data_IF_573567612840
#
_entry.id   IF_573567612840
#
_cell.length_a   1.000
_cell.length_b   1.000
_cell.length_c   1.000
_cell.angle_alpha   90.00
_cell.angle_beta   90.00
_cell.angle_gamma   90.00
#
_symmetry.space_group_name_H-M   'P 1'
#
loop_
_entity.id
_entity.type
_entity.pdbx_description
1 polymer ?
#
# COMPACT_ATOMS: atom_id res chain seq x y z
N UNK A 1 68.01 5.53 6.46
CA UNK A 1 66.65 5.27 5.53
C UNK A 1 65.37 4.50 6.11
N UNK A 2 65.88 3.26 7.00
CA UNK A 2 64.73 2.82 7.51
C UNK A 2 63.66 3.59 8.30
N UNK A 3 64.21 4.33 9.19
CA UNK A 3 63.26 5.36 9.55
C UNK A 3 61.87 5.63 8.98
N UNK A 4 62.09 6.48 7.66
CA UNK A 4 61.48 6.59 6.70
C UNK A 4 60.37 5.63 6.35
N UNK A 5 60.84 4.43 6.27
CA UNK A 5 60.34 3.73 5.92
C UNK A 5 59.05 2.75 7.03
N UNK A 6 59.51 3.09 7.83
CA UNK A 6 58.62 2.60 9.46
C UNK A 6 57.29 3.63 9.31
N UNK A 7 57.47 5.04 9.07
CA UNK A 7 56.99 5.91 8.99
C UNK A 7 55.87 5.71 7.81
N UNK A 8 56.17 5.53 6.89
CA UNK A 8 55.41 5.14 5.95
C UNK A 8 54.44 3.80 6.15
N UNK A 9 55.41 3.09 6.63
CA UNK A 9 54.26 1.58 6.47
C UNK A 9 53.70 2.05 8.05
N UNK A 10 53.67 2.78 8.73
CA UNK A 10 52.70 3.19 9.63
C UNK A 10 51.60 3.86 9.73
N UNK A 11 51.66 4.89 8.46
CA UNK A 11 50.55 5.93 7.93
C UNK A 11 49.77 4.90 7.11
N UNK A 12 50.08 4.04 6.06
CA UNK A 12 49.49 3.31 5.55
C UNK A 12 49.22 1.99 6.33
N UNK A 13 49.33 1.59 7.10
CA UNK A 13 48.44 1.11 8.43
C UNK A 13 47.22 1.30 8.82
N UNK A 14 47.17 2.61 9.26
CA UNK A 14 46.60 3.71 9.97
C UNK A 14 45.23 4.00 8.68
N UNK A 15 45.63 4.24 7.66
CA UNK A 15 44.16 4.13 6.50
C UNK A 15 43.21 3.23 6.08
N UNK A 16 43.61 1.94 6.89
CA UNK A 16 42.20 1.00 6.87
C UNK A 16 41.54 1.46 7.92
N UNK A 17 40.57 1.41 8.36
CA UNK A 17 39.13 1.00 7.38
C UNK A 17 38.09 2.01 8.12
N UNK A 18 37.52 3.07 7.19
CA UNK A 18 36.35 3.54 7.23
C UNK A 18 35.43 2.81 6.46
N UNK A 19 34.57 1.65 6.43
CA UNK A 19 34.06 1.00 6.37
C UNK A 19 32.58 2.11 6.03
N UNK A 20 32.25 3.22 5.05
CA UNK A 20 30.81 3.25 4.92
C UNK A 20 30.05 2.30 4.43
N UNK A 21 29.49 1.85 5.69
CA UNK A 21 28.44 0.81 5.34
C UNK A 21 27.33 1.34 6.15
N UNK A 22 26.10 1.20 5.08
CA UNK A 22 24.92 1.40 5.60
C UNK A 22 24.63 3.02 5.83
N UNK A 23 24.30 3.47 4.58
CA UNK A 23 23.44 4.23 3.98
C UNK A 23 22.11 3.40 4.48
N UNK A 24 21.66 2.80 5.25
CA UNK A 24 20.42 2.22 5.19
C UNK A 24 19.51 2.78 5.06
N UNK A 25 19.62 2.93 3.23
CA UNK A 25 18.62 3.16 2.31
C UNK A 25 17.89 1.60 2.70
N UNK A 26 16.54 1.78 3.13
CA UNK A 26 15.81 0.79 3.81
C UNK A 26 16.06 -0.48 2.86
N UNK A 27 16.92 -1.25 3.12
CA UNK A 27 16.85 -2.73 2.46
C UNK A 27 15.68 -3.08 3.00
N UNK A 28 15.18 -3.34 1.73
CA UNK A 28 13.83 -3.90 1.49
C UNK A 28 13.90 -5.50 1.98
N UNK A 29 13.98 -6.63 3.00
CA UNK A 29 14.51 -7.58 3.52
C UNK A 29 14.00 -8.63 1.87
N UNK A 30 15.01 -9.19 1.44
CA UNK A 30 15.20 -10.25 0.50
C UNK A 30 13.76 -11.01 0.53
N UNK A 31 13.01 -11.33 1.06
CA UNK A 31 12.03 -12.38 1.52
C UNK A 31 11.77 -12.54 -0.35
N UNK A 32 11.40 -13.46 -0.79
CA UNK A 32 10.70 -14.06 -1.93
C UNK A 32 10.49 -12.69 -2.84
N UNK A 33 10.73 -12.24 -3.61
CA UNK A 33 9.77 -11.10 -4.45
C UNK A 33 8.88 -11.60 -5.20
N UNK A 34 8.65 -13.25 -5.35
CA UNK A 34 7.49 -14.03 -6.88
C UNK A 34 5.89 -13.19 -5.38
N UNK A 35 5.85 -13.30 -4.15
CA UNK A 35 5.00 -13.15 -3.09
C UNK A 35 4.45 -12.00 -3.37
N UNK A 36 3.31 -11.56 -3.99
CA UNK A 36 2.82 -9.99 -4.63
C UNK A 36 2.44 -9.13 -3.19
N UNK A 37 1.99 -9.92 -2.05
CA UNK A 37 1.84 -9.99 -0.72
C UNK A 37 2.93 -9.62 0.28
N UNK A 38 4.30 -10.04 -0.47
CA UNK A 38 5.52 -9.75 0.40
C UNK A 38 6.00 -8.57 -0.59
N UNK A 39 5.59 -7.70 -1.40
CA UNK A 39 6.70 -6.35 -1.54
C UNK A 39 6.88 -5.44 -0.57
N UNK A 40 8.36 -4.67 -1.11
CA UNK A 40 8.66 -3.53 -0.56
C UNK A 40 7.55 -2.65 -0.59
N UNK A 41 6.71 -2.64 -1.45
CA UNK A 41 5.67 -1.60 -1.45
C UNK A 41 4.17 -1.97 -1.11
N UNK A 42 3.99 -3.02 -0.74
CA UNK A 42 2.91 -3.36 0.17
C UNK A 42 3.39 -3.92 1.57
N UNK A 43 4.68 -3.69 1.87
CA UNK A 43 4.86 -3.55 3.22
C UNK A 43 4.94 -2.13 4.01
N UNK A 44 5.47 -0.93 2.79
CA UNK A 44 5.43 0.37 3.49
C UNK A 44 4.24 0.78 3.44
N UNK A 45 3.36 0.70 2.74
CA UNK A 45 1.90 0.53 2.95
C UNK A 45 0.77 -0.54 2.52
N UNK A 46 0.30 -1.13 3.71
CA UNK A 46 -0.43 -2.36 3.70
C UNK A 46 -1.57 -2.17 2.53
N UNK A 47 -1.95 -1.38 2.62
CA UNK A 47 -3.03 -0.69 2.09
C UNK A 47 -3.17 -0.64 0.21
N UNK A 48 -1.62 -0.57 -0.15
CA UNK A 48 -1.42 -0.94 -1.65
C UNK A 48 -1.51 -2.12 -2.42
N UNK A 49 -2.15 -1.60 -3.74
CA UNK A 49 -2.74 -2.93 -4.53
C UNK A 49 -1.63 -2.89 -5.30
N UNK A 50 -0.63 -2.02 -5.17
CA UNK A 50 0.58 -1.98 -6.94
C UNK A 50 1.38 -2.94 -6.14
N UNK A 51 1.14 -3.86 -7.83
CA UNK A 51 1.67 -4.89 -7.81
C UNK A 51 1.14 -6.43 -7.46
N UNK A 52 -0.18 -6.08 -6.90
CA UNK A 52 -1.05 -7.33 -6.32
C UNK A 52 -2.06 -7.80 -7.30
N UNK A 53 -2.25 -6.60 -8.10
CA UNK A 53 -3.63 -6.88 -8.65
C UNK A 53 -3.38 -7.52 -10.52
N UNK A 54 -3.65 -8.10 -11.09
CA UNK A 54 -3.56 -8.24 -12.45
C UNK A 54 -3.71 -7.64 -13.82
N UNK A 55 -2.22 -6.86 -14.00
CA UNK A 55 -1.94 -6.38 -14.88
C UNK A 55 -3.12 -6.24 -16.18
N UNK A 56 -3.75 -7.22 -16.22
CA UNK A 56 -4.95 -7.75 -18.06
C UNK A 56 -6.22 -7.46 -16.89
N UNK A 57 -6.98 -6.48 -17.75
CA UNK A 57 -8.37 -6.33 -17.35
C UNK A 57 -9.12 -7.67 -17.37
N UNK A 58 -9.72 -8.49 -16.64
CA UNK A 58 -10.55 -9.39 -16.65
C UNK A 58 -11.70 -9.23 -17.80
N UNK A 59 -11.78 -9.87 -18.75
CA UNK A 59 -12.28 -10.16 -20.04
C UNK A 59 -13.58 -10.44 -19.90
N UNK A 60 -14.53 -9.47 -20.05
CA UNK A 60 -15.69 -9.87 -19.36
C UNK A 60 -17.10 -10.60 -20.94
N UNK A 61 -17.04 -11.67 -21.23
CA UNK A 61 -17.78 -11.99 -21.88
C UNK A 61 -19.47 -11.43 -22.22
N UNK A 62 -20.09 -11.65 -23.54
CA UNK A 62 -21.13 -11.01 -23.54
C UNK A 62 -22.26 -11.23 -22.48
N UNK A 63 -22.64 -10.61 -22.14
CA UNK A 63 -23.87 -10.46 -20.71
C UNK A 63 -25.25 -10.32 -20.88
N UNK A 64 -26.12 -10.71 -21.15
CA UNK A 64 -27.51 -10.44 -20.82
C UNK A 64 -28.18 -9.99 -19.88
N UNK A 65 -27.88 -10.42 -18.44
CA UNK A 65 -27.89 -10.44 -17.08
C UNK A 65 -27.74 -8.64 -17.06
N UNK A 66 -28.53 -8.08 -16.05
CA UNK A 66 -28.11 -6.84 -15.53
C UNK A 66 -26.89 -6.50 -14.79
N UNK A 67 -25.92 -5.60 -14.78
CA UNK A 67 -24.51 -5.32 -14.24
C UNK A 67 -25.00 -4.87 -12.77
N UNK A 68 -24.56 -5.49 -11.99
CA UNK A 68 -24.90 -5.60 -10.43
C UNK A 68 -24.81 -3.66 -10.42
N UNK A 69 -25.53 -2.74 -9.62
CA UNK A 69 -24.55 -1.96 -9.52
C UNK A 69 -23.88 -1.51 -8.29
N UNK A 70 -22.90 -0.88 -8.09
CA UNK A 70 -21.75 -0.63 -7.17
C UNK A 70 -22.35 -0.40 -6.35
N UNK A 71 -21.95 -0.60 -5.02
CA UNK A 71 -22.32 0.09 -3.36
C UNK A 71 -21.45 0.83 -2.94
N UNK A 72 -22.81 2.10 -3.13
CA UNK A 72 -22.69 3.20 -2.34
C UNK A 72 -23.57 3.54 -1.54
N UNK A 73 -23.31 4.62 -1.23
CA UNK A 73 -24.29 5.25 0.12
C UNK A 73 -25.07 5.30 0.37
N UNK A 74 -25.85 5.66 -0.83
CA UNK A 74 -27.22 6.35 -1.17
C UNK A 74 -28.15 5.11 -1.49
N UNK A 75 -27.51 3.48 -2.06
CA UNK A 75 -28.04 2.39 -2.00
C UNK A 75 -27.77 1.59 -0.75
N UNK A 76 -27.17 2.06 0.37
CA UNK A 76 -26.82 1.46 1.53
C UNK A 76 -25.90 0.32 1.23
N UNK A 77 -25.63 0.10 -0.09
CA UNK A 77 -24.29 -1.31 -0.51
C UNK A 77 -22.70 -1.11 0.92
N UNK A 78 -22.70 0.43 0.81
CA UNK A 78 -21.46 0.54 1.63
C UNK A 78 -21.51 1.00 3.32
N UNK A 79 -23.26 0.14 3.38
CA UNK A 79 -23.46 0.11 5.20
C UNK A 79 -22.59 0.95 5.93
N UNK A 80 -21.95 2.14 5.66
CA UNK A 80 -22.51 3.81 6.41
C UNK A 80 -23.32 4.87 5.98
N UNK A 81 -24.39 4.68 5.40
CA UNK A 81 -25.12 4.97 4.72
C UNK A 81 -26.51 5.44 5.79
N UNK A 82 -27.09 6.72 5.70
CA UNK A 82 -28.48 6.91 6.52
C UNK A 82 -29.31 5.83 6.47
N UNK A 83 -30.13 5.49 7.38
CA UNK A 83 -31.16 4.29 7.11
C UNK A 83 -32.23 5.42 6.13
N UNK A 84 -32.30 4.12 5.27
CA UNK A 84 -33.51 4.96 4.02
C UNK A 84 -34.51 5.69 5.09
N UNK A 85 -34.75 6.42 5.69
CA UNK A 85 -36.26 7.26 6.10
C UNK A 85 -37.68 6.66 4.94
N UNK A 86 -38.03 5.59 5.71
CA UNK A 86 -38.96 5.40 5.13
C UNK A 86 -39.99 6.34 5.55
N UNK A 87 -40.73 7.01 4.23
CA UNK A 87 -41.30 8.52 4.69
C UNK A 87 -42.60 7.76 4.80
N UNK A 88 -43.28 8.01 5.68
CA UNK A 88 -44.73 7.82 6.50
C UNK A 88 -45.67 7.66 5.25
N UNK A 89 -46.08 6.62 4.96
CA UNK A 89 -47.30 6.47 3.92
C UNK A 89 -48.57 7.38 4.15
N UNK A 90 -48.86 7.75 5.16
CA UNK A 90 -49.38 8.64 5.96
C UNK A 90 -49.28 10.18 5.75
N UNK A 91 -49.98 10.56 5.13
CA UNK A 91 -49.29 12.32 5.52
C UNK A 91 -49.76 13.01 6.76
N UNK A 92 -48.93 13.98 7.48
CA UNK A 92 -49.46 14.34 8.97
C UNK A 92 -50.19 14.79 8.89
N UNK A 93 -51.49 14.38 9.64
CA UNK A 93 -52.48 14.90 10.40
C UNK A 93 -52.58 16.30 10.94
N UNK A 94 -52.98 17.96 10.31
CA UNK A 94 -52.77 18.82 10.79
C UNK A 94 -54.18 18.75 12.33
N UNK A 95 -53.60 18.81 13.29
CA UNK A 95 -54.52 19.32 14.41
C UNK A 95 -54.57 20.94 14.85
N UNK A 96 -55.56 21.74 15.05
CA UNK A 96 -55.93 23.16 15.17
C UNK A 96 -56.03 22.92 16.71
N UNK A 97 -55.51 23.64 17.46
CA UNK A 97 -55.62 24.55 18.64
C UNK A 97 -57.11 24.46 18.78
#
# INVERSE_FOLDING_TARGET
MNRFLLGIALLALSSGVVHADTLLLAQSPTGNSNNPYNSPIHRANPNSMQGTQPANPVIRGPNTVPVPRPPTVENGGIGNGQPLRSVPSTPPKFIPN
#
